data_IF_274964973088
#
_entry.id   IF_274964973088
#
_cell.length_a   1.000
_cell.length_b   1.000
_cell.length_c   1.000
_cell.angle_alpha   90.00
_cell.angle_beta   90.00
_cell.angle_gamma   90.00
#
_symmetry.space_group_name_H-M   'P 1'
#
loop_
_entity.id
_entity.type
_entity.pdbx_description
1 polymer ?
#
# COMPACT_ATOMS: atom_id res chain seq x y z
N UNK A 1 72.46 -13.35 -30.76
CA UNK A 1 71.64 -13.62 -30.48
C UNK A 1 70.80 -13.88 -28.91
N UNK A 2 71.48 -14.48 -28.07
CA UNK A 2 70.85 -14.10 -26.58
C UNK A 2 70.29 -12.76 -26.35
N UNK A 3 70.65 -11.35 -26.81
CA UNK A 3 70.47 -10.10 -26.20
C UNK A 3 68.55 -9.80 -26.98
N UNK A 4 68.70 -10.15 -28.33
CA UNK A 4 67.53 -9.75 -28.80
C UNK A 4 65.95 -10.92 -28.26
N UNK A 5 66.63 -12.20 -27.39
CA UNK A 5 65.23 -13.06 -27.14
C UNK A 5 64.92 -12.24 -25.63
N UNK A 6 66.41 -11.25 -25.12
CA UNK A 6 66.20 -10.82 -23.69
C UNK A 6 64.94 -9.67 -23.82
N UNK A 7 64.71 -8.92 -24.96
CA UNK A 7 64.08 -7.99 -25.38
C UNK A 7 62.63 -8.52 -25.54
N UNK A 8 62.60 -9.40 -26.35
CA UNK A 8 61.38 -9.62 -27.01
C UNK A 8 60.30 -10.00 -25.77
N UNK A 9 61.59 -10.99 -24.68
CA UNK A 9 60.68 -11.12 -23.59
C UNK A 9 60.17 -10.49 -22.62
N UNK A 10 60.72 -9.12 -22.58
CA UNK A 10 60.49 -7.88 -21.50
C UNK A 10 59.29 -7.44 -22.23
N UNK A 11 59.12 -7.25 -23.54
CA UNK A 11 58.53 -6.64 -24.05
C UNK A 11 57.01 -7.71 -24.18
N UNK A 12 57.08 -8.70 -24.04
CA UNK A 12 56.24 -9.84 -23.62
C UNK A 12 55.58 -9.01 -22.29
N UNK A 13 55.86 -9.53 -21.60
CA UNK A 13 55.71 -9.35 -20.05
C UNK A 13 55.28 -7.98 -19.79
N UNK A 14 55.47 -7.12 -20.37
CA UNK A 14 54.69 -5.83 -20.48
C UNK A 14 53.70 -5.97 -21.11
N UNK A 15 53.53 -5.91 -22.39
CA UNK A 15 51.94 -5.93 -22.62
C UNK A 15 50.73 -7.04 -21.94
N UNK A 16 51.15 -7.96 -21.24
CA UNK A 16 50.46 -8.32 -20.41
C UNK A 16 49.49 -8.30 -19.00
N UNK A 17 50.25 -7.31 -18.67
CA UNK A 17 49.79 -6.11 -17.56
C UNK A 17 49.15 -5.27 -17.63
N UNK A 18 49.21 -4.94 -18.90
CA UNK A 18 47.64 -3.77 -19.56
C UNK A 18 45.80 -4.16 -19.38
N UNK A 19 46.01 -5.88 -19.39
CA UNK A 19 44.99 -6.67 -19.94
C UNK A 19 43.85 -6.71 -18.21
N UNK A 20 44.63 -6.45 -17.15
CA UNK A 20 43.72 -6.22 -16.36
C UNK A 20 42.81 -5.96 -15.32
N UNK A 21 42.70 -4.53 -16.53
CA UNK A 21 42.02 -3.22 -15.98
C UNK A 21 40.62 -3.21 -16.29
N UNK A 22 39.73 -4.29 -16.46
CA UNK A 22 38.66 -4.38 -17.01
C UNK A 22 37.78 -4.05 -16.03
N UNK A 23 37.32 -2.79 -16.05
CA UNK A 23 36.59 -1.83 -15.13
C UNK A 23 35.31 -2.12 -14.94
N UNK A 24 34.41 -2.89 -14.45
CA UNK A 24 33.06 -3.55 -14.74
C UNK A 24 32.57 -2.43 -14.12
N UNK A 25 32.42 -1.43 -15.44
CA UNK A 25 31.02 -0.68 -15.11
C UNK A 25 29.40 -1.00 -14.61
N UNK A 26 29.49 -1.47 -13.30
CA UNK A 26 28.53 -1.52 -12.40
C UNK A 26 26.89 -1.03 -13.07
N UNK A 27 26.09 -0.94 -13.31
CA UNK A 27 24.93 -0.37 -14.20
C UNK A 27 24.25 -0.17 -12.41
N UNK A 28 24.64 0.98 -11.75
CA UNK A 28 23.83 1.40 -10.77
C UNK A 28 22.68 2.00 -10.90
N UNK A 29 21.40 2.14 -9.96
CA UNK A 29 20.47 3.40 -9.86
C UNK A 29 21.42 4.72 -9.59
N UNK A 30 20.86 5.31 -10.83
CA UNK A 30 21.93 6.84 -10.38
C UNK A 30 20.83 7.94 -9.68
N UNK A 31 19.45 7.42 -9.56
CA UNK A 31 19.02 8.61 -9.04
C UNK A 31 17.03 8.11 -9.24
N UNK A 32 16.73 8.46 -7.74
CA UNK A 32 15.14 7.82 -7.40
C UNK A 32 14.53 9.77 -6.36
N UNK A 33 13.44 9.68 -7.20
CA UNK A 33 12.72 11.31 -6.54
C UNK A 33 11.36 11.05 -6.38
N UNK A 34 10.62 11.58 -5.71
CA UNK A 34 9.15 11.39 -5.82
C UNK A 34 9.45 12.71 -6.56
N UNK A 35 8.30 12.80 -7.53
CA UNK A 35 7.70 13.45 -8.16
C UNK A 35 6.49 14.22 -8.26
N UNK A 36 5.16 13.19 -7.62
CA UNK A 36 4.21 13.76 -7.00
C UNK A 36 3.69 12.87 -6.28
N UNK A 37 2.99 13.86 -5.08
CA UNK A 37 2.34 13.22 -4.03
C UNK A 37 0.82 13.10 -4.26
N UNK A 38 0.32 12.37 -3.72
CA UNK A 38 -1.26 12.38 -4.70
C UNK A 38 -1.80 11.28 -3.45
N UNK A 39 -1.68 11.84 -2.03
CA UNK A 39 -2.50 11.46 -1.15
C UNK A 39 -1.72 12.42 0.48
N UNK A 40 -2.76 12.62 1.35
CA UNK A 40 -2.44 13.17 2.46
C UNK A 40 -2.03 12.46 3.99
N UNK A 41 -1.93 12.58 4.63
CA UNK A 41 -1.92 12.26 6.16
C UNK A 41 -3.06 11.61 6.06
N UNK A 42 -3.46 10.28 6.14
CA UNK A 42 -4.68 9.42 6.85
C UNK A 42 -5.09 8.62 5.90
N UNK A 43 -4.27 9.44 4.34
CA UNK A 43 -4.80 8.64 3.30
C UNK A 43 -4.07 7.76 2.92
N UNK A 44 -4.28 6.28 2.40
CA UNK A 44 -3.08 5.49 1.77
C UNK A 44 -2.28 5.94 0.50
N UNK A 45 -1.15 5.35 0.76
CA UNK A 45 -0.06 6.06 -0.02
C UNK A 45 -0.21 5.92 -1.34
N UNK A 46 -0.28 6.77 -2.06
CA UNK A 46 0.12 7.05 -3.60
C UNK A 46 0.99 7.81 -4.24
N UNK A 47 1.73 7.71 -4.59
CA UNK A 47 2.69 8.79 -5.42
C UNK A 47 2.99 8.19 -6.80
N UNK A 48 3.85 9.62 -7.61
CA UNK A 48 4.95 9.42 -9.01
C UNK A 48 6.10 9.55 -8.19
N UNK A 49 6.78 8.59 -8.64
CA UNK A 49 8.35 8.58 -8.71
C UNK A 49 9.11 8.72 -10.05
N UNK A 50 10.16 9.47 -9.81
CA UNK A 50 10.93 9.10 -10.96
C UNK A 50 12.10 8.58 -10.67
N UNK A 51 12.55 7.53 -11.72
CA UNK A 51 13.66 6.71 -11.65
C UNK A 51 14.12 6.88 -12.51
N UNK A 52 15.81 6.63 -12.25
CA UNK A 52 16.48 6.48 -13.38
C UNK A 52 17.81 5.25 -13.52
N UNK A 53 17.44 4.64 -13.52
CA UNK A 53 17.92 3.00 -13.38
C UNK A 53 18.65 2.59 -14.68
N UNK A 54 19.77 2.32 -14.11
CA UNK A 54 20.43 1.04 -15.25
C UNK A 54 20.05 -0.03 -15.83
N UNK A 55 18.75 -0.52 -15.20
CA UNK A 55 18.45 -2.09 -15.40
C UNK A 55 16.60 -1.40 -16.06
N UNK A 56 16.38 -2.02 -16.81
CA UNK A 56 14.33 -1.95 -16.80
C UNK A 56 13.70 -3.16 -16.36
N UNK A 57 14.85 -3.65 -15.50
CA UNK A 57 14.10 -4.55 -14.26
C UNK A 57 13.35 -4.09 -13.25
N UNK A 58 11.94 -3.89 -13.32
CA UNK A 58 11.64 -3.15 -12.01
C UNK A 58 11.57 -4.77 -10.44
N UNK A 59 11.75 -5.79 -11.06
CA UNK A 59 11.81 -6.90 -10.13
C UNK A 59 12.68 -6.77 -9.35
N UNK A 60 13.97 -6.04 -9.34
CA UNK A 60 14.90 -5.61 -8.18
C UNK A 60 15.12 -4.65 -7.51
N UNK A 61 13.94 -3.81 -7.73
CA UNK A 61 13.22 -2.76 -6.60
C UNK A 61 12.57 -2.86 -5.69
N UNK A 62 12.57 -2.40 -4.72
CA UNK A 62 11.17 -2.32 -3.74
C UNK A 62 11.22 -1.06 -3.06
N UNK A 63 9.57 -0.67 -3.25
CA UNK A 63 9.42 0.21 -2.57
C UNK A 63 8.59 0.38 -1.19
N UNK A 64 9.16 0.79 -0.37
CA UNK A 64 8.47 0.68 0.91
C UNK A 64 8.08 2.15 1.86
N UNK A 65 6.65 2.07 2.23
CA UNK A 65 6.76 3.53 3.13
C UNK A 65 6.82 2.92 4.70
N UNK A 66 7.59 3.48 5.36
CA UNK A 66 8.44 2.94 6.60
C UNK A 66 7.40 4.13 7.61
N UNK A 67 6.70 3.71 8.58
CA UNK A 67 6.23 4.56 9.47
C UNK A 67 6.12 4.05 10.97
N UNK A 68 5.59 4.59 12.11
CA UNK A 68 6.00 3.66 13.10
C UNK A 68 5.19 2.76 13.63
N UNK A 69 4.17 2.43 12.88
CA UNK A 69 3.19 1.27 12.82
C UNK A 69 3.94 0.08 11.85
N UNK A 70 5.05 0.17 11.14
CA UNK A 70 5.14 -0.59 10.45
C UNK A 70 5.50 -0.28 8.78
N UNK A 71 6.15 -1.25 8.59
CA UNK A 71 6.98 -1.17 6.78
C UNK A 71 5.99 -1.55 5.91
N UNK A 72 5.25 -1.35 4.81
CA UNK A 72 4.21 -1.58 4.11
C UNK A 72 5.33 -0.98 2.53
N UNK A 73 4.98 -2.52 2.13
CA UNK A 73 6.12 -2.82 -0.25
C UNK A 73 4.43 -2.37 -0.56
N UNK A 74 4.84 -1.03 -1.22
CA UNK A 74 4.18 -0.53 -2.12
C UNK A 74 4.04 -1.64 -3.66
N UNK A 75 2.98 -1.21 -3.95
CA UNK A 75 2.83 -1.54 -5.54
C UNK A 75 3.36 -1.07 -6.42
N UNK A 76 4.03 -1.87 -7.47
CA UNK A 76 4.90 -0.67 -8.38
C UNK A 76 4.06 -1.03 -9.79
N UNK A 77 3.86 0.21 -10.25
CA UNK A 77 2.91 0.32 -11.72
C UNK A 77 3.93 1.16 -12.67
N UNK A 78 4.10 0.70 -13.73
CA UNK A 78 5.23 1.26 -14.71
C UNK A 78 4.37 2.80 -15.56
N UNK A 79 4.54 4.08 -15.20
CA UNK A 79 3.65 4.95 -16.50
C UNK A 79 4.99 4.58 -17.49
N UNK A 80 5.99 5.30 -17.42
CA UNK A 80 7.23 4.91 -18.66
C UNK A 80 8.78 4.71 -17.74
N UNK A 81 9.73 4.73 -18.56
CA UNK A 81 10.67 4.04 -18.60
C UNK A 81 11.47 4.70 -17.25
N UNK A 82 11.18 5.99 -16.95
CA UNK A 82 11.36 6.91 -16.23
C UNK A 82 10.46 7.22 -14.60
N UNK A 83 9.41 6.64 -14.77
CA UNK A 83 8.10 7.47 -13.81
C UNK A 83 7.57 5.60 -13.32
N UNK A 84 7.57 5.85 -11.91
CA UNK A 84 6.19 4.87 -11.33
C UNK A 84 5.43 5.36 -10.80
N UNK A 85 3.85 4.81 -10.58
CA UNK A 85 3.18 4.86 -9.73
C UNK A 85 3.32 3.71 -9.04
N UNK A 86 3.91 4.31 -7.61
CA UNK A 86 3.46 3.33 -6.64
C UNK A 86 1.81 3.74 -5.88
N UNK A 87 1.98 2.32 -4.95
CA UNK A 87 0.16 2.68 -4.54
C UNK A 87 0.43 1.66 -3.39
N UNK A 88 0.26 1.74 -1.95
CA UNK A 88 -0.26 1.17 -1.22
C UNK A 88 -1.30 0.81 -0.51
N UNK A 89 -2.16 0.74 0.84
CA UNK A 89 -3.42 0.34 1.25
C UNK A 89 -3.15 0.84 2.61
N UNK A 90 -2.05 0.34 3.31
CA UNK A 90 -2.41 1.33 4.61
C UNK A 90 -2.70 2.87 4.81
N UNK A 91 -3.20 3.31 5.87
CA UNK A 91 -3.66 4.75 6.14
C UNK A 91 -1.65 5.29 6.56
N UNK A 92 -1.38 6.51 5.75
CA UNK A 92 -0.53 6.87 6.07
C UNK A 92 -0.41 7.81 7.44
N UNK A 93 -0.24 7.17 8.59
CA UNK A 93 -1.03 8.22 9.75
C UNK A 93 0.34 9.05 10.49
N UNK A 94 1.50 8.49 10.34
CA UNK A 94 2.99 9.19 10.62
C UNK A 94 3.29 10.20 9.64
N UNK A 95 2.88 11.50 10.63
CA UNK A 95 3.97 13.01 9.93
C UNK A 95 5.46 12.66 9.67
N UNK A 96 5.84 11.67 9.89
CA UNK A 96 7.58 11.51 10.16
C UNK A 96 7.57 10.34 8.84
N UNK A 97 6.90 9.81 8.25
CA UNK A 97 6.40 8.56 7.09
C UNK A 97 7.48 8.76 6.09
N UNK A 98 8.32 7.59 5.76
CA UNK A 98 9.20 7.79 4.56
C UNK A 98 9.04 6.79 3.45
N UNK A 99 9.28 7.37 2.65
CA UNK A 99 9.52 5.90 1.47
C UNK A 99 11.00 5.86 1.76
N UNK A 100 11.17 4.19 1.87
CA UNK A 100 12.62 3.49 1.37
C UNK A 100 12.43 2.60 0.22
N UNK A 101 12.95 3.21 -0.85
CA UNK A 101 13.83 2.30 -1.85
C UNK A 101 15.09 1.80 -1.68
N UNK A 102 15.04 0.11 -1.87
CA UNK A 102 15.74 -0.78 -1.83
C UNK A 102 15.63 -1.12 -3.73
N UNK A 103 17.18 -1.91 -3.35
CA UNK A 103 17.81 -3.03 -4.92
C UNK A 103 17.77 -3.74 -4.80
N UNK A 104 17.85 -5.21 -5.30
CA UNK A 104 18.39 -6.29 -4.71
C UNK A 104 19.69 -6.15 -5.68
N UNK A 105 20.75 -6.95 -4.90
CA UNK A 105 21.77 -6.77 -6.05
C UNK A 105 23.05 -7.99 -5.00
N UNK A 106 23.32 -8.53 -5.74
CA UNK A 106 25.08 -10.00 -4.92
C UNK A 106 23.65 -10.46 -3.94
N UNK A 107 22.31 -11.11 -4.05
CA UNK A 107 21.78 -11.73 -3.04
C UNK A 107 21.00 -11.19 -1.74
N UNK A 108 21.29 -9.53 -2.00
CA UNK A 108 20.66 -9.42 -0.93
C UNK A 108 20.16 -7.91 -1.49
N UNK A 109 19.02 -7.02 -0.52
CA UNK A 109 18.30 -6.41 -0.71
C UNK A 109 19.48 -4.65 -0.13
N UNK A 110 19.87 -3.73 -0.59
CA UNK A 110 20.61 -2.25 -0.42
C UNK A 110 19.58 -1.60 -0.28
N UNK A 111 19.64 -0.89 0.23
CA UNK A 111 19.13 0.63 0.64
C UNK A 111 19.88 1.55 -0.32
N UNK A 112 18.91 1.93 -1.21
CA UNK A 112 19.09 2.99 -2.41
C UNK A 112 19.12 4.45 -1.73
N UNK A 113 17.84 5.08 -1.23
CA UNK A 113 17.68 6.02 -0.78
C UNK A 113 16.30 5.95 0.23
N UNK A 114 16.11 7.19 0.82
CA UNK A 114 15.04 7.38 2.23
C UNK A 114 14.59 8.60 1.70
N UNK A 115 13.48 8.92 1.45
CA UNK A 115 12.62 10.10 1.35
C UNK A 115 11.37 10.41 2.16
N UNK A 116 11.75 11.54 2.39
CA UNK A 116 10.58 11.99 4.05
C UNK A 116 8.88 11.88 2.66
N UNK A 117 8.23 11.79 3.58
CA UNK A 117 6.79 11.75 2.76
C UNK A 117 6.01 13.28 2.92
N UNK A 118 6.31 13.93 3.99
CA UNK A 118 6.14 14.58 4.39
C UNK A 118 7.19 16.05 4.80
N UNK A 119 6.85 17.29 4.50
CA UNK A 119 7.93 18.52 4.50
C UNK A 119 7.20 19.01 5.90
N UNK A 120 8.00 20.09 6.70
CA UNK A 120 7.82 20.43 8.23
C UNK A 120 6.82 21.21 7.88
N UNK A 121 6.26 22.04 7.00
CA UNK A 121 5.34 22.92 6.54
C UNK A 121 3.69 22.19 6.65
N UNK A 122 3.83 20.71 5.66
CA UNK A 122 2.70 19.81 5.88
C UNK A 122 2.51 19.60 6.84
N UNK A 123 3.42 19.31 7.72
CA UNK A 123 2.75 18.29 9.03
C UNK A 123 2.50 20.00 10.53
N UNK A 124 3.28 20.67 10.04
CA UNK A 124 2.54 21.93 10.72
C UNK A 124 0.79 22.55 10.26
N UNK A 125 0.65 22.11 9.18
CA UNK A 125 -0.75 22.41 8.46
C UNK A 125 -1.63 21.69 9.18
N UNK A 126 -1.35 20.04 8.89
CA UNK A 126 -1.82 19.05 9.33
C UNK A 126 -2.42 18.88 10.90
N UNK A 127 -1.71 19.66 11.28
CA UNK A 127 -1.79 19.74 13.07
C UNK A 127 -2.52 20.83 13.26
N UNK A 128 -2.69 21.88 12.71
CA UNK A 128 -3.68 22.96 12.97
C UNK A 128 -5.39 22.59 12.61
N UNK A 129 -5.60 21.53 11.69
CA UNK A 129 -6.90 21.28 11.38
C UNK A 129 -7.40 20.62 12.47
N UNK A 130 -6.67 19.37 13.03
CA UNK A 130 -6.78 18.66 14.14
C UNK A 130 -7.24 19.02 15.75
N UNK A 131 -6.86 20.36 15.62
CA UNK A 131 -7.00 21.63 16.62
C UNK A 131 -8.63 22.57 16.56
N UNK A 132 -9.09 22.65 15.53
CA UNK A 132 -10.28 23.40 15.31
C UNK A 132 -11.29 22.34 15.44
N UNK A 133 -11.54 21.52 15.46
CA UNK A 133 -12.62 20.39 16.24
C UNK A 133 -12.91 20.43 17.44
N UNK A 134 -12.13 20.67 18.69
CA UNK A 134 -12.20 20.61 20.47
C UNK A 134 -11.79 22.00 21.05
N UNK A 135 -12.75 22.57 20.48
CA UNK A 135 -12.80 24.13 21.98
C UNK A 135 -13.46 25.05 21.01
N UNK A 136 -14.69 25.28 21.50
CA UNK A 136 -15.72 26.46 21.96
C UNK A 136 -16.80 25.82 22.61
N UNK A 137 -16.06 26.34 24.07
CA UNK A 137 -16.19 26.89 25.18
C UNK A 137 -15.78 28.24 25.41
N UNK A 138 -16.51 29.00 25.36
CA UNK A 138 -16.85 30.74 25.35
C UNK A 138 -15.96 30.89 26.77
N UNK A 139 -14.96 32.11 26.66
CA UNK A 139 -15.74 32.85 27.81
C UNK A 139 -15.31 34.40 26.92
N UNK A 140 -16.54 35.40 27.75
CA UNK A 140 -16.78 36.89 26.81
C UNK A 140 -15.26 37.66 27.47
N UNK A 141 -15.16 38.46 26.71
CA UNK A 141 -15.49 39.52 27.02
C UNK A 141 -14.62 40.64 26.30
N UNK A 142 -15.49 41.71 25.86
CA UNK A 142 -15.45 43.31 25.81
C UNK A 142 -16.45 44.13 25.56
N UNK A 143 -17.08 44.90 26.09
CA UNK A 143 -18.19 45.84 25.64
C UNK A 143 -17.25 47.13 24.60
N UNK A 144 -17.94 47.25 23.60
CA UNK A 144 -18.43 48.58 23.37
C UNK A 144 -19.58 48.44 22.64
N UNK A 145 -20.65 49.72 23.31
CA UNK A 145 -21.29 50.33 22.77
C UNK A 145 -21.98 50.84 21.25
N UNK A 146 -23.08 51.10 20.42
CA UNK A 146 -23.40 52.03 19.97
C UNK A 146 -25.03 51.67 19.45
N UNK A 147 -25.65 52.46 19.53
CA UNK A 147 -26.95 51.77 20.07
C UNK A 147 -27.80 52.31 18.80
N UNK A 148 -28.88 51.99 17.93
CA UNK A 148 -30.11 52.46 17.30
C UNK A 148 -31.37 51.32 17.23
N UNK A 149 -32.29 51.51 17.86
CA UNK A 149 -33.82 51.03 17.91
C UNK A 149 -34.64 51.16 16.51
N UNK A 150 -35.86 50.32 15.79
CA UNK A 150 -36.90 49.68 16.29
C UNK A 150 -37.28 48.51 15.15
N UNK A 151 -37.85 47.82 15.52
CA UNK A 151 -39.82 47.64 15.43
C UNK A 151 -40.00 46.11 15.75
N UNK A 152 -40.92 45.61 16.82
CA UNK A 152 -41.32 44.68 17.18
C UNK A 152 -42.78 44.23 16.72
N UNK A 153 -43.07 42.62 15.58
CA UNK A 153 -44.42 42.30 16.25
C UNK A 153 -44.06 40.28 16.20
N UNK A 154 -44.70 40.26 16.96
CA UNK A 154 -45.60 39.29 17.58
C UNK A 154 -45.14 37.10 16.89
N UNK A 155 -45.04 37.15 17.57
CA UNK A 155 -45.76 35.66 18.21
C UNK A 155 -46.49 35.31 17.87
N UNK A 156 -46.23 33.39 18.08
CA UNK A 156 -47.31 32.36 18.22
C UNK A 156 -46.22 31.30 18.44
N UNK A 157 -47.18 30.53 19.45
CA UNK A 157 -46.80 28.91 20.33
C UNK A 157 -47.69 28.02 19.62
N UNK A 158 -47.53 26.81 19.31
CA UNK A 158 -48.27 25.47 19.56
C UNK A 158 -47.22 24.23 19.06
N UNK A 159 -46.79 23.48 19.53
CA UNK A 159 -47.52 22.54 20.79
C UNK A 159 -47.25 21.10 19.88
N UNK A 160 -47.12 19.81 20.18
CA UNK A 160 -46.92 19.16 20.81
C UNK A 160 -47.45 18.35 19.33
N UNK A 161 -46.79 16.64 18.79
CA UNK A 161 -46.72 15.86 18.99
C UNK A 161 -45.55 14.65 19.15
N UNK A 162 -45.01 14.40 20.41
CA UNK A 162 -44.22 12.69 20.87
C UNK A 162 -44.66 11.95 19.70
N UNK A 163 -43.98 11.26 19.87
CA UNK A 163 -44.24 9.30 18.95
C UNK A 163 -42.78 8.95 19.33
N UNK A 164 -42.33 8.28 20.70
CA UNK A 164 -41.50 7.15 21.03
C UNK A 164 -42.11 5.86 20.61
N UNK A 165 -40.97 5.10 20.39
CA UNK A 165 -41.42 3.50 20.60
C UNK A 165 -40.05 3.21 19.68
N UNK A 166 -39.53 2.03 19.97
CA UNK A 166 -38.88 1.52 21.27
C UNK A 166 -37.77 0.63 21.27
N UNK A 167 -36.59 0.67 21.28
CA UNK A 167 -35.20 -0.28 21.64
C UNK A 167 -35.66 -1.70 22.35
N UNK A 168 -34.62 -2.56 21.76
CA UNK A 168 -34.35 -3.82 22.35
C UNK A 168 -35.40 -5.06 22.63
N UNK A 169 -34.97 -6.38 23.35
CA UNK A 169 -32.95 -6.63 23.32
C UNK A 169 -32.86 -8.19 22.78
N UNK A 170 -31.31 -8.44 22.94
CA UNK A 170 -30.41 -9.31 22.90
C UNK A 170 -30.56 -10.16 24.29
N UNK A 171 -30.47 -11.36 24.41
CA UNK A 171 -29.49 -12.08 24.58
C UNK A 171 -29.77 -14.06 25.20
N UNK A 172 -28.94 -14.43 24.60
CA UNK A 172 -28.44 -15.98 25.74
C UNK A 172 -28.80 -17.07 24.87
N UNK A 173 -28.48 -18.37 24.50
CA UNK A 173 -27.67 -18.75 25.32
C UNK A 173 -26.64 -19.71 24.61
N UNK A 174 -25.50 -20.08 25.10
CA UNK A 174 -24.19 -20.80 24.98
C UNK A 174 -24.42 -22.21 24.73
N UNK A 175 -23.91 -23.29 24.15
CA UNK A 175 -23.01 -24.48 24.15
C UNK A 175 -24.09 -25.56 23.77
N UNK A 176 -23.26 -26.51 22.41
CA UNK A 176 -23.13 -27.66 22.62
C UNK A 176 -21.54 -28.06 21.38
N UNK A 177 -20.80 -28.51 21.91
CA UNK A 177 -19.86 -29.04 21.54
C UNK A 177 -19.68 -30.75 21.90
N UNK A 178 -19.73 -31.81 20.31
CA UNK A 178 -19.16 -32.81 20.67
C UNK A 178 -19.05 -33.51 19.39
N UNK A 179 -18.03 -33.93 18.37
CA UNK A 179 -17.66 -34.96 17.74
C UNK A 179 -18.76 -35.97 17.19
N UNK A 180 -18.56 -35.90 15.70
CA UNK A 180 -17.85 -37.13 15.01
C UNK A 180 -17.77 -37.31 13.42
N UNK A 181 -16.42 -37.77 12.84
CA UNK A 181 -16.40 -37.22 11.38
C UNK A 181 -17.65 -37.88 10.75
N UNK A 182 -18.28 -36.74 9.15
CA UNK A 182 -17.95 -37.48 7.84
C UNK A 182 -18.08 -36.26 7.23
N UNK A 183 -16.20 -35.94 6.47
CA UNK A 183 -15.88 -35.32 5.75
C UNK A 183 -16.68 -35.09 4.73
N UNK A 184 -17.69 -34.68 4.41
CA UNK A 184 -18.44 -33.49 3.51
C UNK A 184 -18.35 -32.22 3.72
N UNK A 185 -17.49 -31.31 3.68
CA UNK A 185 -17.52 -29.70 4.09
C UNK A 185 -17.96 -29.46 2.82
N UNK A 186 -19.72 -29.17 3.10
CA UNK A 186 -20.12 -28.16 1.93
C UNK A 186 -19.30 -27.16 1.94
N UNK A 187 -18.86 -27.05 0.81
CA UNK A 187 -18.24 -25.59 0.07
C UNK A 187 -19.55 -24.44 0.03
N UNK A 188 -19.22 -23.68 1.09
CA UNK A 188 -20.30 -22.73 1.30
C UNK A 188 -19.81 -21.93 0.16
N UNK A 189 -19.89 -21.89 -1.02
CA UNK A 189 -19.92 -21.47 -2.09
C UNK A 189 -21.16 -20.20 -2.09
N UNK A 190 -21.04 -19.10 -1.12
CA UNK A 190 -22.08 -18.18 -2.27
C UNK A 190 -22.55 -18.41 -3.28
N UNK A 191 -22.84 -19.61 -3.79
CA UNK A 191 -23.20 -19.67 -5.16
C UNK A 191 -23.29 -18.51 -6.50
N UNK A 192 -22.19 -18.08 -7.04
CA UNK A 192 -22.37 -17.34 -7.75
C UNK A 192 -22.03 -15.42 -7.33
N UNK A 193 -21.53 -15.42 -6.12
CA UNK A 193 -20.85 -14.49 -5.33
C UNK A 193 -19.37 -14.14 -6.49
N UNK A 194 -19.53 -12.24 -6.78
CA UNK A 194 -18.56 -11.94 -7.56
C UNK A 194 -18.33 -10.58 -6.67
N UNK A 195 -17.02 -10.09 -7.16
CA UNK A 195 -16.20 -9.23 -6.61
C UNK A 195 -16.61 -7.95 -7.39
N UNK A 196 -17.30 -6.66 -6.25
CA UNK A 196 -17.17 -5.56 -6.77
C UNK A 196 -15.83 -4.69 -6.91
N UNK A 197 -15.67 -4.28 -7.71
CA UNK A 197 -14.35 -3.24 -8.10
C UNK A 197 -15.06 -2.38 -9.54
N UNK A 198 -14.22 -1.37 -9.33
CA UNK A 198 -13.45 -0.50 -10.98
C UNK A 198 -12.68 -0.96 -11.34
N UNK A 199 -13.15 -1.11 -13.13
CA UNK A 199 -11.97 -1.61 -14.04
C UNK A 199 -10.90 -1.31 -13.60
N UNK A 200 -10.60 -0.02 -13.07
CA UNK A 200 -9.07 0.87 -13.01
C UNK A 200 -8.53 0.05 -11.54
N UNK A 201 -9.09 -0.61 -10.79
CA UNK A 201 -8.59 -0.75 -8.81
C UNK A 201 -7.54 -2.07 -9.86
N UNK A 202 -6.43 -2.50 -8.77
CA UNK A 202 -5.18 -3.30 -9.39
C UNK A 202 -6.07 -4.64 -8.31
N UNK A 203 -5.38 -5.43 -8.57
CA UNK A 203 -5.84 -6.92 -7.36
C UNK A 203 -5.34 -6.45 -5.43
N UNK A 204 -4.50 -5.56 -5.64
CA UNK A 204 -3.89 -5.24 -4.47
C UNK A 204 -4.82 -4.58 -4.15
N UNK A 205 -6.09 -2.97 -4.54
CA UNK A 205 -6.65 -2.53 -3.78
C UNK A 205 -8.45 -3.35 -4.23
N UNK A 206 -8.36 -4.61 -4.46
CA UNK A 206 -9.64 -4.97 -4.28
C UNK A 206 -9.27 -5.80 -2.84
N UNK A 207 -7.95 -6.79 -3.18
CA UNK A 207 -7.64 -7.75 -1.61
C UNK A 207 -7.29 -6.63 -0.43
N UNK A 208 -7.48 -5.43 -0.69
CA UNK A 208 -7.18 -4.82 0.76
C UNK A 208 -8.66 -4.52 1.22
N UNK A 209 -9.47 -3.84 0.39
CA UNK A 209 -10.73 -4.12 0.54
C UNK A 209 -11.85 -4.77 1.73
N UNK A 210 -11.46 -6.35 0.57
CA UNK A 210 -12.24 -7.42 1.11
C UNK A 210 -11.45 -8.20 2.16
N UNK A 211 -10.36 -7.98 2.31
CA UNK A 211 -9.46 -8.38 3.82
C UNK A 211 -10.08 -7.25 4.73
N UNK A 212 -10.71 -6.12 4.82
CA UNK A 212 -11.53 -6.27 6.04
C UNK A 212 -12.38 -6.82 6.49
N UNK A 213 -13.11 -7.21 4.84
CA UNK A 213 -14.82 -7.41 5.01
C UNK A 213 -14.82 -8.83 5.38
N UNK A 214 -13.55 -9.55 4.83
CA UNK A 214 -13.26 -11.18 5.52
C UNK A 214 -12.41 -11.32 6.93
N UNK A 215 -12.45 -10.00 7.05
CA UNK A 215 -11.73 -10.66 8.55
C UNK A 215 -10.64 -11.12 8.59
N UNK A 216 -9.32 -11.03 7.64
CA UNK A 216 -8.12 -11.31 7.13
C UNK A 216 -6.85 -10.52 6.80
N UNK A 217 -5.94 -11.12 6.19
CA UNK A 217 -4.72 -10.04 6.20
C UNK A 217 -4.96 -10.16 4.62
N UNK A 218 -4.72 -8.59 4.27
CA UNK A 218 -4.41 -8.11 2.98
C UNK A 218 -3.75 -9.08 1.86
N UNK A 219 -2.69 -9.56 2.25
CA UNK A 219 -1.51 -10.76 1.35
C UNK A 219 -2.36 -12.02 1.53
N UNK A 220 -2.98 -12.66 2.13
CA UNK A 220 -3.88 -13.59 2.16
C UNK A 220 -4.99 -13.10 1.32
N UNK A 221 -5.81 -12.29 1.27
CA UNK A 221 -7.00 -12.18 0.65
C UNK A 221 -6.82 -11.68 -1.27
N UNK A 222 -5.45 -11.36 -1.40
CA UNK A 222 -4.62 -11.65 -2.58
C UNK A 222 -4.59 -12.63 -3.15
N UNK A 223 -4.13 -13.73 -2.29
CA UNK A 223 -3.96 -14.95 -2.47
C UNK A 223 -4.99 -15.44 -3.22
N UNK A 224 -5.94 -15.41 -2.34
CA UNK A 224 -7.31 -16.20 -1.94
C UNK A 224 -7.75 -15.87 -3.57
N UNK A 225 -7.84 -14.46 -3.71
CA UNK A 225 -8.76 -13.77 -5.05
C UNK A 225 -7.98 -14.33 -6.33
N UNK A 226 -6.61 -14.23 -6.18
CA UNK A 226 -5.44 -14.69 -7.41
C UNK A 226 -5.73 -16.61 -7.48
N UNK A 227 -6.05 -16.89 -6.78
CA UNK A 227 -5.74 -18.39 -6.59
C UNK A 227 -7.42 -18.80 -7.48
N UNK A 228 -8.24 -18.23 -6.72
CA UNK A 228 -10.34 -18.45 -7.15
C UNK A 228 -10.24 -18.59 -8.54
N UNK A 229 -9.41 -17.13 -9.27
CA UNK A 229 -9.03 -16.48 -10.79
C UNK A 229 -8.37 -16.83 -11.73
N UNK A 230 -7.93 -18.25 -11.61
CA UNK A 230 -6.82 -18.02 -12.62
C UNK A 230 -6.69 -17.33 -14.00
N UNK A 231 -8.20 -16.93 -14.72
CA UNK A 231 -8.49 -16.89 -16.05
C UNK A 231 -8.01 -15.23 -15.73
N UNK A 232 -8.24 -14.31 -15.14
CA UNK A 232 -8.39 -12.84 -14.71
C UNK A 232 -6.98 -12.35 -14.53
N UNK A 233 -5.77 -13.04 -14.92
CA UNK A 233 -4.65 -12.36 -14.93
C UNK A 233 -4.06 -12.73 -15.93
N UNK A 234 -3.00 -11.89 -16.86
CA UNK A 234 -2.48 -12.25 -17.96
C UNK A 234 -1.35 -13.16 -17.54
N UNK A 235 -1.07 -14.13 -18.06
CA UNK A 235 0.17 -14.98 -18.39
C UNK A 235 0.30 -15.51 -16.54
N UNK A 236 -1.11 -15.88 -15.80
CA UNK A 236 -0.91 -16.09 -14.33
C UNK A 236 -0.04 -15.12 -13.55
N UNK A 237 0.73 -14.28 -14.19
CA UNK A 237 1.09 -13.25 -13.05
C UNK A 237 0.13 -12.22 -12.14
N UNK A 238 0.18 -12.68 -11.02
CA UNK A 238 -0.52 -11.93 -9.98
C UNK A 238 -0.47 -10.40 -9.81
N UNK A 239 0.61 -9.94 -10.59
CA UNK A 239 0.56 -8.15 -11.26
C UNK A 239 -0.47 -7.69 -12.24
N UNK A 240 -1.02 -8.88 -13.37
CA UNK A 240 -1.38 -8.73 -14.74
C UNK A 240 -2.99 -8.77 -13.91
N UNK A 241 -3.82 -8.51 -13.05
CA UNK A 241 -5.16 -7.97 -13.43
C UNK A 241 -5.63 -7.67 -14.64
N UNK A 242 -6.33 -8.20 -15.64
CA UNK A 242 -7.24 -7.32 -16.52
C UNK A 242 -8.14 -6.88 -15.88
N UNK A 243 -8.80 -5.67 -16.99
CA UNK A 243 -9.77 -4.34 -16.55
C UNK A 243 -11.05 -4.82 -17.11
N UNK A 244 -11.19 -6.01 -17.95
CA UNK A 244 -12.44 -6.48 -18.36
C UNK A 244 -12.97 -7.71 -17.72
N UNK A 245 -12.63 -8.11 -16.76
CA UNK A 245 -12.74 -9.09 -16.42
C UNK A 245 -13.63 -9.62 -15.11
N UNK A 246 -14.75 -10.34 -14.60
CA UNK A 246 -15.57 -10.83 -13.64
C UNK A 246 -14.40 -11.27 -12.57
N UNK A 247 -14.66 -11.08 -11.32
CA UNK A 247 -13.91 -11.77 -10.56
C UNK A 247 -14.88 -12.74 -9.41
N UNK A 248 -14.28 -13.63 -9.01
CA UNK A 248 -15.22 -14.37 -8.62
C UNK A 248 -14.79 -14.39 -7.16
N UNK A 249 -15.91 -14.81 -5.90
CA UNK A 249 -15.01 -14.51 -4.54
C UNK A 249 -14.46 -16.13 -4.29
N UNK A 250 -13.54 -16.44 -3.95
CA UNK A 250 -12.78 -17.41 -2.92
C UNK A 250 -13.90 -18.18 -2.31
N UNK A 251 -13.58 -19.46 -2.03
CA UNK A 251 -14.44 -20.29 -1.28
C UNK A 251 -13.87 -19.43 0.06
N UNK A 252 -14.78 -20.22 0.85
CA UNK A 252 -14.30 -20.50 2.57
C UNK A 252 -12.64 -21.69 2.71
N UNK A 253 -12.73 -22.69 2.38
CA UNK A 253 -11.50 -23.54 2.17
C UNK A 253 -10.12 -22.47 1.41
N UNK A 254 -10.26 -21.53 0.88
CA UNK A 254 -9.31 -21.17 0.14
C UNK A 254 -8.93 -19.98 0.95
N UNK A 255 -10.15 -18.87 1.85
CA UNK A 255 -9.82 -18.04 2.40
C UNK A 255 -8.81 -18.81 3.97
N UNK A 256 -9.21 -19.99 4.27
CA UNK A 256 -9.15 -20.39 5.63
C UNK A 256 -7.57 -20.86 5.30
N UNK A 257 -7.12 -21.18 3.60
CA UNK A 257 -5.58 -21.56 3.83
C UNK A 257 -4.56 -19.99 3.44
N UNK A 258 -5.33 -19.15 3.51
CA UNK A 258 -4.46 -18.18 3.17
C UNK A 258 -4.56 -16.97 4.58
N UNK A 259 -5.24 -17.84 6.05
CA UNK A 259 -5.54 -16.92 6.80
C UNK A 259 -4.43 -16.59 7.90
N UNK A 260 -3.43 -17.19 7.90
CA UNK A 260 -2.33 -16.69 8.34
C UNK A 260 -1.96 -15.53 7.52
N UNK A 261 -1.30 -14.62 8.42
CA UNK A 261 -1.00 -12.90 7.18
C UNK A 261 0.67 -13.37 7.61
N UNK A 262 1.58 -14.15 8.31
CA UNK A 262 3.10 -14.05 7.58
C UNK A 262 3.09 -14.75 6.79
N UNK A 263 2.18 -16.39 6.48
CA UNK A 263 2.60 -17.38 5.88
C UNK A 263 2.17 -16.67 4.79
N UNK A 264 1.33 -16.20 4.08
CA UNK A 264 0.66 -15.38 2.95
C UNK A 264 1.39 -14.47 2.29
N UNK A 265 1.91 -13.18 3.36
CA UNK A 265 3.25 -12.38 2.75
C UNK A 265 4.33 -13.38 2.03
N UNK A 266 4.57 -14.21 2.82
CA UNK A 266 6.21 -15.10 2.47
C UNK A 266 6.18 -16.15 1.25
N UNK A 267 4.42 -15.92 0.64
CA UNK A 267 4.16 -16.83 -0.22
C UNK A 267 4.01 -15.88 -1.43
N UNK A 268 3.28 -14.58 -1.02
CA UNK A 268 3.48 -13.72 -2.44
C UNK A 268 4.64 -13.29 -2.41
N UNK A 269 5.30 -13.39 -1.65
CA UNK A 269 7.07 -12.44 -2.09
C UNK A 269 7.70 -13.72 -2.97
N UNK A 270 7.42 -14.68 -2.64
CA UNK A 270 7.75 -15.93 -3.61
C UNK A 270 7.61 -15.56 -5.31
N UNK A 271 6.77 -14.70 -5.25
CA UNK A 271 5.84 -14.95 -6.98
C UNK A 271 6.89 -13.94 -7.63
#
# INVERSE_FOLDING_TARGET
>A
MTRIIQIAVFSFLMISVQFLGASFAHAQISHVSINQQLFGLGDYPKLRVNIVSGHENLDKMQFIVRQSSGDERLMVKPINNFMLLLTGVDDVVDPSAQLIVKEYRVNQWHLVKTLPLFSDEQIAKGISDKTKAKSELKPESKSKTKQKQVEQKAEFKSDVVVSTKKAKPASAVLLAMQTSNDSKVVDLTEDNCVLEYGGNQTLWGIGTQYSQEWEMGTYGAILAIFEANPKAFNKGEISGLRADVILHCPSVSLKEKYRDNRTAKRIYEKL
#
